data_IF_878285058584
#
_entry.id   IF_878285058584
#
_cell.length_a   1.000
_cell.length_b   1.000
_cell.length_c   1.000
_cell.angle_alpha   90.00
_cell.angle_beta   90.00
_cell.angle_gamma   90.00
#
_symmetry.space_group_name_H-M   'P 1'
#
loop_
_entity.id
_entity.type
_entity.pdbx_description
1 polymer ?
#
# COMPACT_ATOMS: atom_id res chain seq x y z
N UNK A 1 -12.29 -1.47 34.49
CA UNK A 1 -13.03 -0.66 34.25
C UNK A 1 -13.03 -0.47 32.43
N UNK A 2 -14.33 -0.08 32.04
CA UNK A 2 -14.65 -0.08 30.56
C UNK A 2 -13.37 0.99 30.12
N UNK A 3 -12.66 0.29 28.63
CA UNK A 3 -11.96 1.35 27.56
C UNK A 3 -12.66 2.40 27.97
N UNK A 4 -11.71 3.54 27.92
CA UNK A 4 -12.05 5.20 27.61
C UNK A 4 -12.05 5.36 26.21
N UNK A 5 -13.26 5.97 25.81
CA UNK A 5 -13.05 6.34 24.71
C UNK A 5 -11.69 6.76 23.62
N UNK A 6 -11.12 7.39 24.32
CA UNK A 6 -9.54 7.79 23.54
C UNK A 6 -8.76 6.35 23.49
N UNK A 7 -8.98 5.75 24.61
CA UNK A 7 -7.80 4.15 24.23
C UNK A 7 -8.61 3.78 23.23
N UNK A 8 -9.95 3.49 22.96
CA UNK A 8 -10.51 2.64 22.52
C UNK A 8 -10.41 3.57 20.51
N UNK A 9 -10.47 4.79 20.76
CA UNK A 9 -9.64 5.60 19.82
C UNK A 9 -8.08 4.88 19.18
N UNK A 10 -7.18 4.65 20.30
CA UNK A 10 -6.36 4.50 19.91
C UNK A 10 -5.85 3.04 19.87
N UNK A 11 -6.58 2.50 20.08
CA UNK A 11 -6.65 0.80 19.59
C UNK A 11 -7.15 0.65 17.99
N UNK A 12 -8.09 1.84 17.80
CA UNK A 12 -8.23 1.79 16.05
C UNK A 12 -7.06 2.13 15.24
N UNK A 13 -6.64 3.12 16.00
CA UNK A 13 -5.16 3.94 15.41
C UNK A 13 -3.92 3.19 15.16
N UNK A 14 -3.52 1.83 16.03
CA UNK A 14 -2.54 1.25 16.03
C UNK A 14 -2.88 -0.20 14.94
N UNK A 15 -4.04 -0.57 15.16
CA UNK A 15 -4.88 -1.31 14.52
C UNK A 15 -4.79 -1.18 13.21
N UNK A 16 -5.22 0.08 12.89
CA UNK A 16 -5.18 0.64 10.77
C UNK A 16 -4.32 0.91 10.43
N UNK A 17 -3.15 1.62 11.56
CA UNK A 17 -2.27 1.31 10.58
C UNK A 17 -1.53 0.27 9.99
N UNK A 18 -1.73 -0.92 10.73
CA UNK A 18 -1.09 -2.12 10.66
C UNK A 18 -2.12 -2.58 9.45
N UNK A 19 -3.28 -2.63 8.96
CA UNK A 19 -4.16 -3.05 8.47
C UNK A 19 -4.05 -2.47 6.92
N UNK A 20 -4.18 -1.21 6.77
CA UNK A 20 -4.19 -0.49 6.13
C UNK A 20 -3.76 1.04 5.74
N UNK A 21 -2.55 1.04 6.16
CA UNK A 21 -2.13 2.65 6.64
C UNK A 21 -3.19 3.73 6.98
N UNK A 22 -3.88 3.29 7.79
CA UNK A 22 -5.32 4.41 7.81
C UNK A 22 -6.45 4.80 6.82
N UNK A 23 -5.80 4.02 5.95
CA UNK A 23 -6.41 4.10 4.68
C UNK A 23 -8.50 3.56 4.34
N UNK A 24 -9.22 4.87 4.88
CA UNK A 24 -10.52 4.88 4.98
C UNK A 24 -11.22 3.55 3.91
N UNK A 25 -10.89 4.14 2.57
CA UNK A 25 -10.97 3.20 1.19
C UNK A 25 -10.25 2.23 1.04
N UNK A 26 -9.44 1.79 1.79
CA UNK A 26 -8.60 -0.05 1.57
C UNK A 26 -9.72 -0.66 0.83
N UNK A 27 -9.43 -1.75 0.09
CA UNK A 27 -10.20 -2.55 -0.52
C UNK A 27 -9.16 -3.48 -0.37
N UNK A 28 -9.44 -4.82 0.19
CA UNK A 28 -8.52 -5.99 -0.42
C UNK A 28 -9.43 -6.92 -1.24
N UNK A 29 -8.60 -7.04 -2.70
CA UNK A 29 -8.97 -8.24 -3.54
C UNK A 29 -8.71 -9.62 -3.87
N UNK A 30 -7.80 -9.93 -2.80
CA UNK A 30 -7.91 -11.47 -2.84
C UNK A 30 -8.70 -12.45 -1.95
N UNK A 31 -9.19 -11.43 -0.83
CA UNK A 31 -9.89 -12.12 0.19
C UNK A 31 -11.31 -11.73 -0.57
N UNK A 32 -12.43 -12.62 -0.05
CA UNK A 32 -13.92 -12.36 -0.06
C UNK A 32 -14.28 -11.17 0.59
N UNK A 33 -14.64 -10.65 0.41
CA UNK A 33 -15.60 -8.82 0.41
C UNK A 33 -14.32 -8.73 1.77
N UNK A 34 -13.16 -7.40 1.78
CA UNK A 34 -12.47 -7.17 2.75
C UNK A 34 -12.36 -5.41 2.50
N UNK A 35 -12.85 -4.82 3.22
CA UNK A 35 -13.18 -3.14 3.28
C UNK A 35 -12.63 -2.83 4.20
N UNK A 36 -12.51 -1.51 3.87
CA UNK A 36 -12.17 -0.38 5.18
C UNK A 36 -10.87 -0.02 5.62
N UNK A 37 -10.80 0.75 6.34
CA UNK A 37 -9.40 1.04 7.42
C UNK A 37 -9.42 -0.35 8.31
N UNK A 38 -9.90 -1.01 8.67
CA UNK A 38 -9.88 -2.01 9.72
C UNK A 38 -9.89 -2.98 8.47
N UNK A 39 -10.01 -2.87 7.55
CA UNK A 39 -10.27 -4.42 6.57
C UNK A 39 -11.22 -5.43 7.06
N UNK A 40 -12.28 -5.63 7.33
CA UNK A 40 -13.25 -5.72 7.80
C UNK A 40 -13.73 -6.74 6.70
N UNK A 41 -13.60 -8.25 7.11
CA UNK A 41 -13.92 -9.18 6.32
C UNK A 41 -15.31 -9.79 6.34
N UNK A 42 -15.90 -10.36 5.03
CA UNK A 42 -17.34 -11.08 5.37
C UNK A 42 -18.41 -10.15 5.59
N UNK A 43 -18.94 -10.87 7.03
CA UNK A 43 -19.91 -10.50 7.21
C UNK A 43 -19.86 -9.08 8.01
N UNK A 44 -18.86 -8.43 8.03
CA UNK A 44 -18.45 -7.03 9.08
C UNK A 44 -18.54 -6.68 8.30
N UNK A 45 -17.57 -6.40 7.08
CA UNK A 45 -17.81 -5.86 5.34
C UNK A 45 -19.24 -5.20 5.61
N UNK A 46 -20.18 -6.41 5.09
CA UNK A 46 -21.38 -6.66 4.90
C UNK A 46 -22.16 -5.64 5.95
N UNK A 47 -21.73 -5.86 7.38
CA UNK A 47 -22.32 -5.33 8.32
C UNK A 47 -22.11 -3.15 8.42
N UNK A 48 -20.94 -3.29 7.77
CA UNK A 48 -20.41 -1.96 7.27
C UNK A 48 -21.35 -1.08 6.53
N UNK A 49 -21.21 -2.13 4.84
CA UNK A 49 -21.89 -1.66 4.07
C UNK A 49 -23.58 -1.27 4.60
N UNK A 50 -24.04 -2.17 5.44
CA UNK A 50 -25.50 -1.70 5.82
C UNK A 50 -25.51 -0.72 6.79
N UNK A 51 -24.71 -0.40 7.82
CA UNK A 51 -24.45 0.89 8.28
C UNK A 51 -24.19 1.93 7.23
N UNK A 52 -23.53 2.40 6.13
CA UNK A 52 -23.65 3.24 5.17
C UNK A 52 -24.88 3.53 4.68
N UNK A 53 -25.48 2.30 3.98
CA UNK A 53 -26.97 2.28 3.85
C UNK A 53 -28.07 2.95 4.83
N UNK A 54 -27.71 3.11 6.16
CA UNK A 54 -28.87 3.50 7.39
C UNK A 54 -28.56 5.13 7.68
N UNK A 55 -26.93 4.99 7.38
CA UNK A 55 -26.93 6.46 8.47
C UNK A 55 -25.82 7.62 7.36
N UNK A 56 -25.59 6.86 6.34
CA UNK A 56 -24.97 8.06 4.36
C UNK A 56 -25.63 7.44 3.46
N UNK A 57 -26.98 8.07 3.55
CA UNK A 57 -27.74 7.54 1.89
C UNK A 57 -26.73 7.96 0.63
N UNK A 58 -26.22 9.08 0.70
CA UNK A 58 -25.56 9.81 0.12
C UNK A 58 -24.23 9.14 -0.06
N UNK A 59 -23.28 8.80 0.46
CA UNK A 59 -22.30 8.10 0.19
C UNK A 59 -22.55 6.45 0.19
N UNK A 60 -23.64 5.88 0.90
CA UNK A 60 -24.05 5.05 -0.17
C UNK A 60 -24.56 5.00 -1.21
N UNK A 61 -25.25 5.93 -2.23
CA UNK A 61 -25.41 6.17 -3.50
C UNK A 61 -24.28 6.34 -4.17
N UNK A 62 -23.14 6.12 -4.11
CA UNK A 62 -21.79 6.23 -4.66
C UNK A 62 -21.30 5.02 -4.91
N UNK A 63 -21.97 3.83 -4.20
CA UNK A 63 -21.73 2.64 -4.10
C UNK A 63 -22.00 1.92 -5.86
N UNK A 64 -21.48 1.26 -6.46
CA UNK A 64 -22.15 0.60 -7.06
C UNK A 64 -23.51 0.00 -7.30
N UNK A 65 -23.84 -0.13 -9.01
CA UNK A 65 -25.48 -0.07 -8.49
C UNK A 65 -25.29 -2.04 -8.06
N UNK A 66 -23.82 -2.88 -8.55
CA UNK A 66 -23.99 -4.33 -8.14
C UNK A 66 -23.83 -4.53 -6.50
N UNK A 67 -22.67 -4.23 -6.16
CA UNK A 67 -22.48 -3.57 -4.29
C UNK A 67 -23.91 -3.57 -3.75
N UNK A 68 -24.35 -2.21 -4.01
CA UNK A 68 -26.12 -2.06 -3.56
C UNK A 68 -26.89 -3.05 -3.61
N UNK A 69 -26.83 -3.80 -4.56
CA UNK A 69 -27.86 -4.85 -5.03
C UNK A 69 -27.62 -6.09 -4.35
N UNK A 70 -26.31 -6.22 -3.77
CA UNK A 70 -26.06 -7.57 -2.91
C UNK A 70 -25.81 -6.87 -1.79
N UNK A 71 -25.89 -5.95 -1.05
CA UNK A 71 -26.40 -5.44 0.53
C UNK A 71 -27.79 -5.45 0.43
N UNK A 72 -28.80 -5.31 -0.74
CA UNK A 72 -30.17 -4.94 -0.38
C UNK A 72 -30.41 -7.16 -0.63
N UNK A 73 -30.07 -7.85 -1.02
CA UNK A 73 -30.36 -8.62 -1.30
C UNK A 73 -29.90 -9.91 -0.25
N UNK A 74 -28.92 -9.61 0.84
CA UNK A 74 -28.25 -10.31 1.58
C UNK A 74 -28.04 -9.88 2.87
N UNK A 75 -28.63 -10.37 4.26
CA UNK A 75 -28.57 -9.63 4.99
C UNK A 75 -26.80 -9.77 5.90
N UNK A 76 -26.76 -8.75 6.55
CA UNK A 76 -25.20 -8.68 7.32
C UNK A 76 -24.30 -9.78 7.78
N UNK A 77 -25.86 -10.54 8.41
CA UNK A 77 -25.46 -11.89 9.02
C UNK A 77 -24.89 -13.22 7.87
N UNK A 78 -25.18 -13.23 6.79
CA UNK A 78 -25.17 -14.10 5.90
C UNK A 78 -23.94 -14.63 5.50
N UNK A 79 -24.01 -15.81 5.36
CA UNK A 79 -22.70 -16.73 5.36
C UNK A 79 -22.30 -16.47 3.83
N UNK A 80 -22.95 -15.98 3.18
CA UNK A 80 -22.49 -15.44 1.60
C UNK A 80 -22.01 -14.71 1.25
N UNK A 81 -21.55 -13.72 2.73
CA UNK A 81 -20.48 -12.46 2.48
C UNK A 81 -19.27 -12.73 2.52
N UNK A 82 -18.69 -14.22 3.24
CA UNK A 82 -18.03 -15.22 2.96
C UNK A 82 -17.01 -15.68 1.93
N UNK A 83 -17.41 -15.85 1.03
CA UNK A 83 -17.11 -16.46 -0.09
C UNK A 83 -17.28 -15.66 -1.31
N UNK A 84 -17.82 -13.92 -0.84
CA UNK A 84 -17.99 -12.99 -1.82
C UNK A 84 -16.94 -12.48 -2.42
N UNK A 85 -16.49 -12.09 -3.15
CA UNK A 85 -15.25 -11.20 -3.97
C UNK A 85 -15.96 -9.73 -4.43
N UNK A 86 -15.11 -8.74 -4.21
CA UNK A 86 -15.40 -7.52 -4.56
C UNK A 86 -14.68 -7.26 -6.18
N UNK A 87 -15.37 -6.82 -6.65
CA UNK A 87 -15.13 -6.30 -8.20
C UNK A 87 -13.76 -5.28 -8.22
N UNK A 88 -13.03 -4.72 -9.36
CA UNK A 88 -12.27 -3.78 -9.37
C UNK A 88 -13.39 -2.21 -9.35
N UNK A 89 -14.77 -2.62 -9.94
CA UNK A 89 -15.34 -1.40 -10.13
C UNK A 89 -16.24 -1.12 -8.57
N UNK A 90 -16.18 -2.18 -7.88
CA UNK A 90 -17.03 -2.08 -6.44
C UNK A 90 -16.42 -1.53 -5.42
N UNK A 91 -14.81 -2.18 -5.65
CA UNK A 91 -13.88 -1.52 -4.98
C UNK A 91 -13.52 0.02 -5.17
N UNK A 92 -13.73 0.61 -6.49
CA UNK A 92 -13.34 2.01 -6.78
C UNK A 92 -14.87 2.76 -6.24
N UNK A 93 -15.94 2.01 -6.21
CA UNK A 93 -16.97 2.99 -5.39
C UNK A 93 -16.96 3.20 -4.37
N UNK A 94 -16.34 2.21 -3.72
CA UNK A 94 -16.16 2.18 -1.98
C UNK A 94 -14.99 3.43 -1.85
N UNK A 95 -14.20 2.88 -2.54
CA UNK A 95 -13.08 3.67 -2.34
C UNK A 95 -13.76 5.64 -2.43
N UNK A 96 -14.55 5.85 -3.40
CA UNK A 96 -15.12 6.87 -3.47
C UNK A 96 -16.03 7.56 -2.53
N UNK A 97 -16.75 6.29 -2.22
CA UNK A 97 -17.88 6.90 -1.22
C UNK A 97 -16.86 7.28 0.53
N UNK A 98 -15.51 6.41 0.45
CA UNK A 98 -14.75 6.49 2.04
C UNK A 98 -14.10 7.25 1.65
N UNK A 99 -14.36 8.46 0.68
CA UNK A 99 -13.66 10.07 1.05
C UNK A 99 -14.35 10.99 1.97
N UNK A 100 -16.04 10.35 2.30
CA UNK A 100 -16.55 11.14 2.77
C UNK A 100 -17.05 10.79 3.98
N UNK A 101 -16.45 12.44 4.94
CA UNK A 101 -16.19 12.11 6.41
C UNK A 101 -17.22 11.57 7.33
N UNK A 102 -18.56 11.11 6.68
CA UNK A 102 -19.46 10.81 7.12
C UNK A 102 -19.30 9.00 7.47
N UNK A 103 -18.92 8.50 6.30
CA UNK A 103 -18.28 7.22 5.97
C UNK A 103 -16.93 6.96 6.83
N UNK A 104 -16.16 7.89 7.74
CA UNK A 104 -14.92 7.51 8.15
C UNK A 104 -15.46 7.66 9.62
N UNK A 105 -16.62 8.59 10.12
CA UNK A 105 -17.68 8.14 11.37
C UNK A 105 -18.00 6.68 11.62
N UNK A 106 -18.65 6.55 10.48
CA UNK A 106 -19.70 4.85 10.28
C UNK A 106 -18.58 4.19 11.01
N UNK A 107 -17.17 4.18 9.84
CA UNK A 107 -16.15 3.36 9.73
C UNK A 107 -15.64 2.77 11.71
N UNK A 108 -15.30 3.93 12.07
CA UNK A 108 -15.28 4.33 13.57
C UNK A 108 -16.11 4.02 14.62
N UNK A 109 -17.56 4.17 14.36
CA UNK A 109 -18.73 3.56 15.36
C UNK A 109 -18.59 2.10 14.95
N UNK A 110 -18.66 1.81 14.25
CA UNK A 110 -18.40 -0.17 13.59
C UNK A 110 -17.21 -0.34 14.88
N UNK A 111 -16.03 0.07 14.73
CA UNK A 111 -15.00 -0.36 15.64
C UNK A 111 -15.34 -0.02 17.03
N UNK A 112 -15.62 1.23 17.52
CA UNK A 112 -15.75 1.45 18.53
C UNK A 112 -16.94 0.80 19.39
N UNK A 113 -18.40 0.86 18.17
CA UNK A 113 -19.48 0.44 18.79
C UNK A 113 -19.68 -1.41 19.42
N UNK A 114 -19.24 -1.86 18.13
CA UNK A 114 -19.35 -3.36 17.95
C UNK A 114 -18.34 -4.00 17.81
N UNK A 115 -16.74 -4.00 17.63
CA UNK A 115 -15.20 -4.70 17.61
C UNK A 115 -14.79 -4.63 18.74
N UNK A 116 -14.64 -3.38 19.04
CA UNK A 116 -13.91 -3.32 20.90
C UNK A 116 -14.55 -4.03 21.67
N UNK A 117 -16.08 -4.03 21.91
CA UNK A 117 -16.83 -4.33 23.09
C UNK A 117 -16.92 -6.07 22.55
N UNK A 118 -16.75 -6.48 21.52
CA UNK A 118 -17.08 -7.89 20.98
C UNK A 118 -15.76 -8.26 21.30
N UNK A 119 -14.04 -7.91 20.89
CA UNK A 119 -12.64 -8.21 21.32
C UNK A 119 -12.57 -8.51 23.18
N UNK A 120 -13.10 -7.25 24.06
CA UNK A 120 -13.07 -6.67 25.14
C UNK A 120 -13.28 -8.17 25.83
N UNK A 121 -14.48 -8.53 25.50
CA UNK A 121 -15.67 -9.76 26.22
C UNK A 121 -14.66 -11.07 25.69
N UNK A 122 -13.90 -11.08 24.70
CA UNK A 122 -13.52 -12.99 24.62
C UNK A 122 -12.13 -12.57 25.49
N UNK A 123 -10.83 -11.38 24.91
CA UNK A 123 -10.09 -11.62 25.29
C UNK A 123 -10.13 -11.45 27.24
N UNK A 124 -10.91 -10.53 27.97
CA UNK A 124 -11.38 -10.84 29.07
C UNK A 124 -11.94 -12.16 29.60
N UNK A 125 -12.65 -13.20 29.08
CA UNK A 125 -12.39 -14.43 29.23
C UNK A 125 -11.76 -14.99 29.06
N UNK A 126 -10.59 -14.95 28.60
CA UNK A 126 -9.36 -15.59 28.42
C UNK A 126 -8.32 -15.20 29.54
N UNK A 127 -8.75 -14.03 30.58
CA UNK A 127 -7.92 -13.86 31.65
C UNK A 127 -7.68 -12.49 31.18
N UNK A 128 -7.09 -11.58 29.91
CA UNK A 128 -6.75 -10.71 29.96
C UNK A 128 -7.66 -9.11 30.56
N UNK A 129 -6.85 -8.55 31.71
CA UNK A 129 -7.92 -7.72 32.51
C UNK A 129 -7.76 -6.33 32.07
N UNK A 130 -8.55 -5.16 31.77
CA UNK A 130 -9.17 -4.24 31.29
C UNK A 130 -8.47 -2.77 32.03
N UNK A 131 -7.70 -3.30 32.87
CA UNK A 131 -6.50 -2.24 34.01
C UNK A 131 -5.32 -2.63 33.26
N UNK A 132 -4.99 -3.63 32.58
CA UNK A 132 -3.61 -3.54 31.54
C UNK A 132 -3.98 -3.55 30.03
N UNK A 133 -4.26 -1.85 29.94
CA UNK A 133 -4.73 -1.47 28.86
C UNK A 133 -3.89 -1.99 27.76
N UNK A 134 -2.51 -1.98 27.39
CA UNK A 134 -1.60 -2.23 26.57
C UNK A 134 -1.68 -3.09 26.14
N UNK A 135 -1.66 -4.12 27.04
CA UNK A 135 -1.27 -5.93 26.74
C UNK A 135 -2.77 -5.87 25.77
N UNK A 136 -3.91 -5.28 26.34
CA UNK A 136 -5.68 -5.96 26.29
C UNK A 136 -5.65 -5.12 24.45
N UNK A 137 -4.80 -3.75 23.99
CA UNK A 137 -4.80 -3.33 22.78
C UNK A 137 -3.82 -3.97 21.57
N UNK A 138 -3.25 -4.56 22.02
CA UNK A 138 -1.77 -5.44 21.64
C UNK A 138 -2.65 -6.92 21.44
N UNK A 139 -3.39 -7.54 22.13
CA UNK A 139 -3.93 -8.62 22.17
C UNK A 139 -5.30 -8.20 21.45
N UNK A 140 -6.10 -7.25 21.43
CA UNK A 140 -6.70 -6.92 19.91
C UNK A 140 -6.44 -7.32 18.51
N UNK A 141 -5.29 -6.72 18.64
CA UNK A 141 -4.40 -6.63 17.22
C UNK A 141 -4.05 -8.00 16.62
N UNK A 142 -3.56 -9.23 17.43
CA UNK A 142 -3.81 -10.51 17.55
C UNK A 142 -5.12 -10.97 16.88
N UNK A 143 -6.33 -10.90 17.84
CA UNK A 143 -7.55 -10.92 17.71
C UNK A 143 -8.14 -11.05 16.66
N UNK A 144 -8.02 -9.18 16.10
CA UNK A 144 -8.64 -8.95 14.90
C UNK A 144 -8.05 -9.69 13.37
N UNK A 145 -6.50 -9.61 13.60
CA UNK A 145 -5.99 -10.84 12.67
C UNK A 145 -6.56 -11.94 12.62
N UNK A 146 -6.32 -12.78 13.90
CA UNK A 146 -6.46 -14.26 13.95
C UNK A 146 -6.47 -14.27 15.11
N UNK A 147 -8.20 -14.83 15.41
CA UNK A 147 -8.39 -15.26 16.77
C UNK A 147 -8.25 -16.35 17.64
N UNK A 148 -7.99 -17.44 16.68
CA UNK A 148 -7.32 -19.00 16.65
C UNK A 148 -5.87 -18.91 17.78
N UNK A 149 -5.18 -17.74 16.77
CA UNK A 149 -3.78 -17.86 17.35
C UNK A 149 -3.73 -17.08 18.75
N UNK A 150 -4.16 -15.73 18.59
CA UNK A 150 -4.53 -15.02 19.77
C UNK A 150 -4.55 -15.53 20.66
N UNK A 151 -5.64 -16.47 20.74
CA UNK A 151 -6.37 -17.62 21.75
C UNK A 151 -4.79 -18.28 22.14
N UNK A 152 -4.33 -18.89 21.78
CA UNK A 152 -2.58 -19.85 21.64
C UNK A 152 -2.11 -19.13 22.71
N UNK A 153 -1.50 -17.59 21.95
CA UNK A 153 -1.14 -16.47 22.62
C UNK A 153 -1.49 -16.44 24.36
N UNK A 154 -2.55 -15.86 24.22
CA UNK A 154 -3.05 -15.19 25.49
C UNK A 154 -2.96 -16.68 26.76
N UNK A 155 -3.24 -18.06 26.46
CA UNK A 155 -3.78 -19.12 27.00
C UNK A 155 -1.61 -19.63 27.23
N UNK A 156 -0.82 -19.13 26.58
CA UNK A 156 0.16 -19.46 27.30
C UNK A 156 0.81 -18.32 28.06
N UNK A 157 0.53 -17.12 27.89
CA UNK A 157 1.27 -16.03 28.72
C UNK A 157 0.24 -15.44 30.04
N UNK A 158 -0.88 -15.23 29.73
CA UNK A 158 -2.08 -14.73 30.72
C UNK A 158 -2.02 -13.45 30.29
N UNK A 159 -2.61 -12.42 31.11
CA UNK A 159 -2.57 -11.51 31.94
C UNK A 159 -1.16 -11.03 32.28
N UNK A 160 -0.39 -11.22 31.21
CA UNK A 160 1.56 -10.72 31.71
C UNK A 160 1.36 -8.93 30.85
N UNK A 161 2.32 -8.83 31.28
CA UNK A 161 2.95 -6.79 30.87
C UNK A 161 2.84 -7.21 29.06
N UNK A 162 2.78 -5.95 28.65
CA UNK A 162 3.16 -5.61 27.05
C UNK A 162 4.19 -6.31 26.27
N UNK A 163 5.80 -6.77 27.15
CA UNK A 163 7.16 -6.88 26.80
C UNK A 163 6.84 -8.44 26.58
N UNK A 164 6.03 -9.22 27.44
CA UNK A 164 5.86 -10.63 27.49
C UNK A 164 5.19 -11.23 26.14
N UNK A 165 3.95 -10.31 26.26
CA UNK A 165 2.94 -11.04 25.30
C UNK A 165 3.34 -10.90 23.76
N UNK A 166 3.75 -9.41 23.64
CA UNK A 166 4.70 -9.25 22.94
C UNK A 166 5.64 -10.21 22.39
N UNK A 167 6.50 -10.23 22.76
CA UNK A 167 7.65 -12.15 22.76
C UNK A 167 7.36 -12.82 22.29
N UNK A 168 6.06 -13.30 23.01
CA UNK A 168 4.98 -14.67 22.96
C UNK A 168 4.23 -14.96 21.66
N UNK A 169 3.61 -13.67 21.59
CA UNK A 169 3.55 -13.50 20.06
C UNK A 169 4.16 -13.49 18.80
N UNK A 170 5.70 -12.89 19.38
CA UNK A 170 6.87 -13.22 18.09
C UNK A 170 7.36 -14.65 17.62
N UNK A 171 7.09 -15.27 18.78
CA UNK A 171 7.40 -16.75 19.05
C UNK A 171 6.36 -17.76 18.50
N UNK A 172 5.36 -17.09 18.19
CA UNK A 172 4.29 -18.17 17.54
C UNK A 172 4.42 -18.17 16.06
N UNK A 173 4.80 -19.33 15.35
CA UNK A 173 4.45 -19.96 14.42
C UNK A 173 3.72 -19.48 12.92
N UNK A 174 2.73 -18.58 13.49
CA UNK A 174 1.83 -18.17 12.79
C UNK A 174 1.92 -16.35 12.80
N UNK A 175 1.69 -16.05 14.07
CA UNK A 175 1.93 -14.61 14.35
C UNK A 175 3.26 -14.01 13.92
N UNK A 176 3.79 -14.73 14.47
CA UNK A 176 5.59 -14.57 14.38
C UNK A 176 5.81 -14.39 12.98
N UNK A 177 5.51 -14.78 11.74
CA UNK A 177 5.14 -14.59 10.65
C UNK A 177 4.90 -13.05 10.01
N UNK A 178 4.46 -12.43 10.92
CA UNK A 178 3.90 -11.30 10.57
C UNK A 178 4.74 -10.11 11.20
N UNK A 179 6.15 -10.82 11.51
CA UNK A 179 6.75 -9.80 12.72
C UNK A 179 6.96 -7.76 13.28
N UNK A 180 6.67 -7.78 11.60
CA UNK A 180 6.85 -6.58 11.21
C UNK A 180 5.46 -5.65 11.69
N UNK A 181 4.37 -6.32 11.60
CA UNK A 181 2.89 -5.73 12.30
C UNK A 181 3.50 -5.24 13.45
N UNK A 182 3.27 -7.15 14.38
CA UNK A 182 3.24 -6.39 15.91
C UNK A 182 4.42 -5.77 16.17
N UNK A 183 5.57 -5.61 15.45
CA UNK A 183 6.83 -4.70 16.12
C UNK A 183 6.09 -3.35 15.72
N UNK A 184 5.36 -2.95 15.06
CA UNK A 184 4.62 -1.38 14.69
C UNK A 184 3.96 -1.17 15.67
N UNK A 185 3.01 -2.31 16.00
CA UNK A 185 1.66 -2.23 17.62
C UNK A 185 1.96 -2.41 18.51
N UNK A 186 3.44 -2.99 18.75
CA UNK A 186 4.41 -2.89 20.08
C UNK A 186 4.96 -1.36 20.38
N UNK A 187 5.82 -1.10 19.24
CA UNK A 187 6.61 0.02 19.18
C UNK A 187 5.14 1.48 19.75
N UNK A 188 4.75 1.08 19.37
CA UNK A 188 3.40 2.44 19.59
C UNK A 188 2.68 2.76 20.29
N UNK A 189 2.14 1.11 21.56
CA UNK A 189 2.14 1.05 22.13
C UNK A 189 2.96 1.24 23.54
N UNK A 190 4.30 1.05 23.25
CA UNK A 190 5.35 1.06 24.32
C UNK A 190 5.25 2.87 24.45
N UNK A 191 5.52 3.46 23.59
CA UNK A 191 5.81 5.16 23.59
C UNK A 191 4.57 5.47 24.16
N UNK A 192 3.20 5.14 24.16
CA UNK A 192 1.78 5.48 24.43
C UNK A 192 2.11 5.40 25.89
N UNK A 193 1.31 6.81 26.37
CA UNK A 193 0.46 6.89 28.30
C UNK A 193 -0.40 5.87 28.75
N UNK A 194 -1.12 5.51 27.94
CA UNK A 194 -1.91 4.72 28.11
C UNK A 194 -3.54 5.46 27.78
N UNK A 195 -3.59 6.57 27.94
CA UNK A 195 -4.52 7.40 28.22
C UNK A 195 -4.77 8.81 27.56
N UNK A 196 -3.57 9.37 26.49
CA UNK A 196 -4.25 10.34 25.68
C UNK A 196 -5.02 10.00 24.23
N UNK A 197 -5.76 10.42 23.70
CA UNK A 197 -5.87 10.33 21.97
C UNK A 197 -4.65 10.07 21.56
N UNK A 198 -5.17 9.17 20.21
CA UNK A 198 -4.15 9.30 19.61
C UNK A 198 -4.37 10.52 18.77
N UNK A 199 -2.47 10.58 17.57
CA UNK A 199 -2.91 12.41 16.92
C UNK A 199 -4.09 11.82 15.82
N UNK A 200 -4.42 12.51 15.40
CA UNK A 200 -5.22 12.89 13.84
C UNK A 200 -4.63 11.80 12.90
N UNK A 201 -5.16 10.86 12.55
CA UNK A 201 -5.44 9.82 11.59
C UNK A 201 -6.33 9.63 10.68
N UNK A 202 -6.15 9.26 9.60
CA UNK A 202 -6.91 8.78 8.14
C UNK A 202 -7.61 10.00 7.94
N UNK A 203 -7.44 11.14 8.08
CA UNK A 203 -7.74 12.57 7.36
C UNK A 203 -7.79 12.38 5.73
N UNK A 204 -9.20 12.29 4.97
CA UNK A 204 -8.50 12.77 3.88
C UNK A 204 -7.50 14.43 3.30
N UNK A 205 -6.69 13.99 2.67
CA UNK A 205 -5.51 14.93 2.61
C UNK A 205 -5.89 15.64 1.03
N UNK A 206 -7.18 15.46 0.86
CA UNK A 206 -8.05 15.92 -0.04
C UNK A 206 -8.54 17.06 0.30
N UNK A 207 -7.75 18.37 -0.53
CA UNK A 207 -7.85 20.12 -0.59
C UNK A 207 -9.84 19.89 -0.56
N UNK A 208 -10.29 19.20 -1.67
CA UNK A 208 -11.74 19.93 -1.94
C UNK A 208 -12.75 19.26 -1.16
N UNK A 209 -12.22 18.28 0.03
CA UNK A 209 -13.75 18.05 0.97
C UNK A 209 -13.61 19.36 2.00
N UNK A 210 -14.46 19.51 1.51
CA UNK A 210 -15.26 21.00 3.16
C UNK A 210 -15.62 19.98 4.15
N UNK A 211 -15.18 20.34 5.41
CA UNK A 211 -15.77 20.13 6.68
C UNK A 211 -17.15 20.66 6.37
N UNK A 212 -17.67 19.70 7.16
CA UNK A 212 -19.24 20.23 7.30
C UNK A 212 -19.28 21.16 8.48
N UNK A 213 -19.95 22.62 8.65
CA UNK A 213 -19.88 23.80 9.27
C UNK A 213 -18.77 24.72 9.04
N UNK A 214 -18.98 25.85 8.49
CA UNK A 214 -18.24 26.66 8.68
C UNK A 214 -18.65 27.65 7.66
N UNK A 215 -18.71 29.00 8.13
CA UNK A 215 -19.64 29.92 7.20
C UNK A 215 -18.99 30.05 5.97
N UNK A 216 -19.39 30.34 4.47
CA UNK A 216 -19.31 30.89 3.29
C UNK A 216 -18.93 32.65 3.39
N UNK A 217 -17.89 32.20 3.12
CA UNK A 217 -17.43 34.04 2.85
C UNK A 217 -15.50 33.97 2.51
N UNK A 218 -15.35 34.08 0.81
CA UNK A 218 -13.91 34.30 1.24
C UNK A 218 -12.92 34.04 0.23
N UNK A 219 -12.65 34.78 -0.72
CA UNK A 219 -11.31 34.37 -1.75
C UNK A 219 -10.18 34.06 -1.28
N UNK A 220 -9.44 33.40 -1.76
CA UNK A 220 -7.96 33.33 -2.08
C UNK A 220 -7.50 32.37 -0.68
N UNK A 221 -7.62 31.20 0.08
CA UNK A 221 -7.05 31.09 1.44
C UNK A 221 -5.67 29.94 1.15
N UNK A 222 -4.50 31.12 1.84
CA UNK A 222 -3.48 30.67 2.24
C UNK A 222 -3.08 29.00 3.42
N UNK A 223 -3.57 27.86 2.64
CA UNK A 223 -3.16 26.61 3.86
C UNK A 223 -1.58 26.71 4.27
N UNK A 224 -2.24 26.90 5.78
CA UNK A 224 -0.33 26.30 6.30
C UNK A 224 -0.48 25.03 7.41
N UNK A 225 0.42 24.64 6.70
CA UNK A 225 0.45 23.10 7.50
C UNK A 225 2.32 23.02 8.26
N UNK A 226 1.44 22.52 9.35
CA UNK A 226 2.92 22.53 10.31
C UNK A 226 3.61 21.30 9.94
N UNK A 227 4.83 21.88 10.42
CA UNK A 227 6.55 21.20 9.51
C UNK A 227 6.97 21.06 8.71
N UNK A 228 7.78 22.19 8.19
CA UNK A 228 8.44 22.25 6.97
C UNK A 228 8.18 22.62 5.76
N UNK A 229 7.10 24.31 5.94
CA UNK A 229 6.17 24.70 4.53
C UNK A 229 5.51 24.14 3.96
N UNK A 230 4.19 24.61 3.53
CA UNK A 230 3.79 24.59 2.16
C UNK A 230 2.84 25.78 2.04
N UNK A 231 2.89 26.26 1.19
CA UNK A 231 2.23 27.03 0.44
C UNK A 231 2.20 25.84 -1.34
N UNK A 232 0.67 26.59 -1.63
CA UNK A 232 0.02 25.40 -2.64
C UNK A 232 -0.68 26.57 -3.51
N UNK A 233 0.17 26.74 -4.26
CA UNK A 233 -1.17 27.89 -5.43
C UNK A 233 -1.48 27.38 -6.96
N UNK A 234 -2.47 27.83 -7.06
CA UNK A 234 -2.73 27.16 -8.26
C UNK A 234 -2.72 28.27 -9.67
N UNK A 235 -2.14 27.76 -10.80
CA UNK A 235 -1.65 28.72 -11.87
C UNK A 235 -2.96 27.72 -12.93
N UNK A 236 -3.60 28.29 -13.10
CA UNK A 236 -4.52 27.67 -14.55
C UNK A 236 -5.07 26.05 -13.86
N UNK A 237 -4.78 25.44 -14.62
CA UNK A 237 -4.92 23.81 -14.03
C UNK A 237 -3.52 23.04 -13.65
N UNK A 238 -2.75 24.23 -13.41
CA UNK A 238 -1.29 23.25 -12.85
C UNK A 238 -1.38 23.64 -11.25
N UNK A 239 -0.68 23.34 -10.74
CA UNK A 239 -0.45 24.01 -9.08
C UNK A 239 1.03 23.84 -8.93
N UNK A 240 1.68 24.46 -8.07
CA UNK A 240 2.66 25.05 -7.59
C UNK A 240 2.94 24.40 -5.83
N UNK A 241 4.03 23.93 -5.41
CA UNK A 241 4.00 23.77 -4.19
C UNK A 241 5.28 23.98 -3.70
N UNK A 242 5.61 25.00 -2.78
CA UNK A 242 6.84 25.43 -2.04
C UNK A 242 7.13 24.94 -0.95
N UNK A 243 8.06 24.66 -0.66
CA UNK A 243 8.57 24.14 0.25
C UNK A 243 10.33 24.19 0.56
N UNK A 244 10.81 23.91 1.49
CA UNK A 244 12.36 24.33 2.13
C UNK A 244 13.25 23.90 0.57
N UNK A 245 13.37 22.58 0.63
CA UNK A 245 13.96 22.48 -1.00
C UNK A 245 14.19 23.00 -2.00
N UNK A 246 12.47 23.66 -2.54
CA UNK A 246 11.77 24.51 -3.38
C UNK A 246 11.33 26.20 -3.15
N UNK A 247 11.93 26.57 -2.83
CA UNK A 247 11.46 28.14 -2.28
C UNK A 247 11.09 28.96 -3.25
N UNK A 248 11.32 28.51 -4.62
CA UNK A 248 10.73 29.26 -5.45
C UNK A 248 9.38 28.35 -6.64
N UNK A 249 9.44 27.46 -5.66
CA UNK A 249 8.27 26.41 -5.66
C UNK A 249 8.45 25.44 -6.42
N UNK A 250 7.49 24.42 -6.78
CA UNK A 250 7.64 22.58 -7.41
C UNK A 250 6.26 22.89 -8.52
N UNK A 251 6.74 23.50 -10.24
CA UNK A 251 5.31 23.53 -10.53
C UNK A 251 4.73 22.00 -10.80
N UNK A 252 3.61 21.59 -10.66
CA UNK A 252 2.75 20.01 -10.96
C UNK A 252 1.98 20.48 -12.49
N UNK A 253 2.33 20.11 -13.68
CA UNK A 253 1.68 20.06 -14.68
C UNK A 253 0.75 19.07 -14.63
N UNK A 254 -0.63 19.45 -15.49
CA UNK A 254 -1.68 17.89 -15.94
C UNK A 254 -1.34 17.40 -16.99
N UNK A 255 -0.81 17.68 -17.68
CA UNK A 255 -0.57 17.42 -19.01
C UNK A 255 0.14 15.66 -18.92
N UNK A 256 -0.83 15.04 -19.58
CA UNK A 256 -0.43 13.39 -20.00
C UNK A 256 0.03 13.01 -18.42
N UNK A 257 -0.47 13.35 -16.86
CA UNK A 257 -0.09 12.84 -15.81
C UNK A 257 0.04 14.12 -14.96
N UNK A 258 0.73 13.89 -13.48
CA UNK A 258 1.13 14.86 -13.12
C UNK A 258 2.28 14.90 -12.94
N UNK A 259 3.25 15.88 -13.29
CA UNK A 259 4.51 16.00 -13.25
C UNK A 259 5.11 17.26 -12.61
N UNK A 260 6.58 16.94 -11.93
CA UNK A 260 6.98 18.10 -11.00
C UNK A 260 7.79 18.47 -11.74
N UNK A 261 7.76 19.83 -12.00
CA UNK A 261 9.29 20.79 -12.32
C UNK A 261 10.15 21.36 -11.53
N UNK A 262 11.18 21.87 -10.86
CA UNK A 262 11.42 22.98 -10.16
C UNK A 262 11.27 24.35 -10.67
N UNK A 263 10.81 25.50 -9.89
CA UNK A 263 11.01 26.62 -10.81
C UNK A 263 11.50 27.20 -10.78
N UNK A 264 12.11 27.75 -11.60
CA UNK A 264 13.88 28.42 -11.84
C UNK A 264 13.35 29.66 -11.75
N UNK A 265 13.74 30.81 -11.22
CA UNK A 265 13.17 32.38 -11.37
C UNK A 265 13.69 33.21 -12.64
N UNK A 266 13.84 32.31 -13.93
CA UNK A 266 13.55 32.71 -15.32
C UNK A 266 12.60 32.78 -15.81
N UNK A 267 11.71 33.87 -16.02
CA UNK A 267 10.42 33.99 -16.88
C UNK A 267 10.99 33.17 -18.17
N UNK A 268 10.17 32.08 -18.18
CA UNK A 268 10.15 31.27 -19.15
C UNK A 268 9.19 30.02 -19.31
N UNK A 269 8.74 29.89 -20.57
CA UNK A 269 7.41 28.59 -20.41
C UNK A 269 8.32 27.56 -20.46
N UNK A 270 7.70 26.29 -19.76
CA UNK A 270 7.97 25.05 -19.33
C UNK A 270 8.43 24.80 -20.52
N UNK A 271 9.63 24.15 -20.17
CA UNK A 271 10.52 23.59 -21.86
C UNK A 271 9.41 22.40 -23.05
N UNK A 272 9.80 22.80 -23.81
CA UNK A 272 8.93 21.82 -24.67
C UNK A 272 9.44 20.48 -24.65
N UNK A 273 8.55 19.19 -24.46
CA UNK A 273 9.11 17.84 -24.64
C UNK A 273 10.18 17.33 -25.26
N UNK A 274 11.17 17.23 -24.98
CA UNK A 274 12.62 17.13 -26.28
C UNK A 274 11.95 16.26 -27.13
N UNK A 275 12.07 16.60 -28.48
CA UNK A 275 11.50 15.78 -29.24
C UNK A 275 13.06 15.48 -30.13
N UNK A 276 13.43 14.60 -30.48
CA UNK A 276 14.24 13.79 -30.98
C UNK A 276 16.14 14.35 -30.37
N UNK A 277 16.48 12.92 -29.73
CA UNK A 277 17.67 12.53 -29.84
C UNK A 277 17.96 11.50 -30.53
N UNK A 278 19.09 10.98 -31.02
CA UNK A 278 19.65 10.08 -31.64
C UNK A 278 19.14 8.80 -31.18
N UNK A 279 18.65 7.85 -31.56
CA UNK A 279 17.98 6.62 -31.71
C UNK A 279 19.27 5.32 -31.99
N UNK A 280 20.25 6.03 -31.76
CA UNK A 280 21.43 4.87 -31.47
C UNK A 280 20.78 3.88 -30.27
N UNK A 281 21.08 2.76 -30.13
CA UNK A 281 20.85 1.65 -28.66
C UNK A 281 22.58 2.13 -28.48
N UNK A 282 22.40 2.89 -26.99
CA UNK A 282 23.39 3.33 -26.11
C UNK A 282 23.92 2.14 -25.31
N UNK A 283 25.38 1.47 -25.76
CA UNK A 283 26.12 0.17 -24.67
C UNK A 283 25.35 0.67 -23.42
N UNK A 284 25.49 -0.56 -22.96
CA UNK A 284 24.76 -0.80 -21.48
C UNK A 284 25.51 0.02 -20.76
N UNK A 285 24.59 0.82 -19.49
CA UNK A 285 25.11 1.84 -18.55
C UNK A 285 26.07 0.70 -17.63
N UNK A 286 27.67 1.34 -17.66
CA UNK A 286 28.53 0.49 -16.70
C UNK A 286 28.12 0.07 -15.12
N UNK A 287 26.98 0.76 -14.66
CA UNK A 287 26.53 0.59 -13.46
C UNK A 287 25.26 -0.67 -13.73
N UNK A 288 24.94 -0.36 -14.83
CA UNK A 288 23.95 -1.66 -15.39
C UNK A 288 24.96 -3.39 -15.46
N UNK A 289 25.61 -2.92 -15.98
CA UNK A 289 26.85 -4.44 -16.26
C UNK A 289 27.29 -4.92 -14.76
N UNK A 290 27.57 -3.64 -13.93
CA UNK A 290 27.88 -4.17 -12.46
C UNK A 290 26.76 -5.18 -11.31
N UNK A 291 25.35 -4.30 -12.20
CA UNK A 291 24.52 -4.58 -11.34
C UNK A 291 24.00 -6.51 -11.72
N UNK A 292 24.11 -6.59 -13.37
CA UNK A 292 23.80 -7.63 -13.97
C UNK A 292 24.75 -8.79 -13.43
N UNK A 293 26.46 -8.02 -13.46
CA UNK A 293 27.14 -9.48 -13.18
C UNK A 293 27.11 -9.71 -11.69
N UNK A 294 26.45 -9.24 -10.41
CA UNK A 294 26.03 -9.45 -9.21
C UNK A 294 25.16 -10.60 -9.41
N UNK A 295 23.84 -10.47 -10.82
CA UNK A 295 23.04 -11.15 -10.71
C UNK A 295 23.48 -13.15 -11.23
N UNK A 296 24.76 -12.46 -12.39
CA UNK A 296 25.14 -13.97 -13.03
C UNK A 296 26.26 -14.72 -11.48
N UNK A 297 26.79 -13.87 -11.40
CA UNK A 297 27.39 -14.54 -9.81
C UNK A 297 27.02 -15.24 -9.11
N UNK A 298 25.63 -14.23 -8.63
CA UNK A 298 24.71 -15.41 -7.73
C UNK A 298 23.56 -16.62 -8.60
N UNK A 299 24.27 -16.66 -10.00
CA UNK A 299 22.50 -17.15 -10.41
C UNK A 299 22.30 -19.03 -9.80
N UNK A 300 21.18 -18.54 -9.79
CA UNK A 300 20.65 -19.90 -9.07
C UNK A 300 20.82 -20.40 -8.26
N UNK A 301 21.45 -19.56 -7.53
CA UNK A 301 22.14 -19.39 -5.59
C UNK A 301 20.70 -19.67 -4.57
N UNK A 302 19.66 -18.95 -4.89
CA UNK A 302 18.97 -18.84 -4.10
C UNK A 302 17.18 -18.71 -4.29
N UNK A 303 16.42 -19.15 -3.39
CA UNK A 303 15.31 -19.88 -3.15
C UNK A 303 14.44 -18.54 -3.19
N UNK A 304 12.89 -18.64 -3.93
CA UNK A 304 12.21 -17.59 -3.74
C UNK A 304 11.34 -17.71 -1.84
N UNK A 305 11.21 -16.20 -1.57
CA UNK A 305 11.24 -15.78 -0.22
C UNK A 305 10.38 -14.62 -0.32
N UNK A 306 9.86 -13.85 0.52
CA UNK A 306 9.19 -12.74 0.66
C UNK A 306 9.07 -12.35 2.28
N UNK A 307 10.21 -13.19 3.30
CA UNK A 307 10.56 -12.69 4.67
C UNK A 307 11.68 -11.70 4.41
N UNK A 308 11.65 -11.08 5.76
CA UNK A 308 12.19 -9.76 5.94
C UNK A 308 14.01 -10.02 5.41
N UNK A 309 14.24 -11.30 5.06
CA UNK A 309 15.42 -11.02 4.76
C UNK A 309 15.92 -11.27 3.24
N UNK A 310 14.61 -11.01 2.31
CA UNK A 310 14.61 -10.98 0.79
C UNK A 310 15.50 -9.55 0.53
N UNK A 311 15.78 -8.81 0.79
CA UNK A 311 16.17 -7.50 0.79
C UNK A 311 17.83 -7.84 0.65
N UNK A 312 18.20 -8.81 1.40
CA UNK A 312 20.36 -9.18 1.22
C UNK A 312 20.04 -10.59 0.88
N UNK A 313 20.12 -11.15 0.13
CA UNK A 313 19.86 -12.40 -0.74
C UNK A 313 20.82 -13.42 -0.27
N UNK A 314 22.12 -12.94 -0.64
CA UNK A 314 23.67 -13.63 -0.49
C UNK A 314 23.85 -13.86 1.11
N UNK A 315 22.95 -13.32 2.36
CA UNK A 315 22.95 -13.27 3.49
C UNK A 315 21.60 -14.50 3.80
N UNK A 316 20.64 -14.12 3.66
CA UNK A 316 19.39 -15.12 3.58
C UNK A 316 18.93 -16.32 2.71
N UNK A 317 19.64 -16.45 2.26
CA UNK A 317 19.45 -17.56 0.80
C UNK A 317 18.31 -17.65 0.07
N UNK A 318 17.49 -16.30 0.14
CA UNK A 318 16.44 -16.14 -0.45
C UNK A 318 15.78 -14.35 -1.36
N UNK A 319 15.06 -14.40 -2.32
CA UNK A 319 14.69 -13.28 -2.53
C UNK A 319 13.02 -13.16 -2.99
N UNK A 320 12.27 -12.39 -3.52
CA UNK A 320 11.58 -12.45 -4.86
C UNK A 320 12.12 -11.51 -6.07
N UNK A 321 11.25 -11.22 -6.54
CA UNK A 321 11.70 -10.75 -8.28
C UNK A 321 11.88 -9.19 -7.91
N UNK A 322 11.49 -8.35 -7.26
CA UNK A 322 11.48 -7.10 -6.75
C UNK A 322 12.74 -6.44 -5.66
N UNK A 323 12.54 -7.14 -5.05
CA UNK A 323 13.88 -7.94 -3.81
C UNK A 323 15.19 -7.69 -4.91
N UNK A 324 15.37 -8.67 -5.46
CA UNK A 324 16.26 -9.13 -6.09
C UNK A 324 16.68 -7.94 -7.11
N UNK A 325 16.17 -7.04 -7.89
CA UNK A 325 16.35 -6.26 -8.65
C UNK A 325 16.91 -4.75 -7.29
N UNK A 326 16.03 -4.68 -6.62
CA UNK A 326 16.27 -3.69 -5.48
C UNK A 326 17.33 -3.70 -5.12
N UNK A 327 18.20 -5.04 -4.28
CA UNK A 327 19.37 -5.15 -4.05
C UNK A 327 20.80 -5.41 -4.76
N UNK A 328 20.49 -5.40 -6.08
CA UNK A 328 21.30 -5.20 -6.87
C UNK A 328 21.70 -3.72 -7.11
N UNK A 329 20.49 -2.83 -6.99
CA UNK A 329 20.98 -1.66 -7.92
C UNK A 329 21.46 -1.03 -6.46
N UNK A 330 20.50 -0.89 -5.06
CA UNK A 330 21.60 -1.00 -4.24
C UNK A 330 22.77 -0.99 -3.36
N UNK A 331 23.20 -2.64 -4.13
CA UNK A 331 24.74 -2.88 -4.09
C UNK A 331 25.82 -2.22 -5.10
N UNK A 332 25.30 -1.21 -6.22
CA UNK A 332 26.02 -0.18 -6.58
C UNK A 332 25.85 0.94 -6.80
N UNK A 333 23.85 1.76 -6.37
CA UNK A 333 23.48 2.80 -6.61
C UNK A 333 22.63 2.81 -5.59
N UNK A 334 23.06 2.91 -4.88
CA UNK A 334 22.32 3.23 -3.22
C UNK A 334 21.47 4.26 -2.95
N UNK A 335 21.79 5.22 -4.26
CA UNK A 335 21.06 6.42 -4.47
C UNK A 335 19.72 6.50 -4.90
N UNK A 336 19.91 5.59 -6.43
CA UNK A 336 18.85 5.43 -6.92
C UNK A 336 17.91 4.07 -5.94
N UNK A 337 18.25 3.61 -5.36
CA UNK A 337 17.50 1.96 -4.59
C UNK A 337 16.73 2.81 -3.98
N UNK A 338 16.64 3.94 -3.03
CA UNK A 338 16.11 5.06 -2.43
C UNK A 338 14.43 5.42 -3.10
N UNK A 339 14.69 5.72 -4.16
CA UNK A 339 13.52 6.36 -4.99
C UNK A 339 13.18 4.97 -6.18
N UNK A 340 12.96 3.82 -5.79
CA UNK A 340 12.39 2.62 -6.87
C UNK A 340 11.64 1.86 -5.45
N UNK A 341 11.90 1.90 -4.62
CA UNK A 341 10.55 1.19 -3.59
C UNK A 341 11.58 -0.52 -3.66
N UNK A 342 11.14 -1.15 -3.12
CA UNK A 342 11.37 -2.50 -2.67
C UNK A 342 10.12 -3.57 -2.98
N UNK A 343 9.47 -3.40 -3.68
CA UNK A 343 8.30 -4.00 -4.36
C UNK A 343 7.77 -3.58 -5.70
N UNK A 344 6.92 -4.43 -6.67
CA UNK A 344 6.45 -4.00 -8.18
C UNK A 344 5.81 -2.65 -7.96
N UNK A 345 4.82 -2.51 -6.84
CA UNK A 345 3.79 -1.51 -6.86
C UNK A 345 4.90 0.01 -7.13
N UNK A 346 5.53 -0.22 -5.90
CA UNK A 346 6.52 0.83 -6.08
C UNK A 346 7.41 1.15 -7.39
N UNK A 347 8.06 0.13 -7.87
CA UNK A 347 8.62 -0.24 -9.22
C UNK A 347 8.20 0.44 -10.44
N UNK A 348 6.29 0.36 -10.38
CA UNK A 348 5.75 0.79 -11.17
C UNK A 348 6.10 2.20 -11.61
N UNK A 349 5.84 3.11 -10.46
CA UNK A 349 6.06 4.97 -10.19
C UNK A 349 7.45 5.39 -10.73
N UNK A 350 8.63 4.70 -10.48
CA UNK A 350 10.00 4.95 -10.67
C UNK A 350 10.60 4.68 -11.77
N UNK A 351 11.29 6.01 -11.68
CA UNK A 351 11.68 6.55 -13.43
C UNK A 351 11.44 6.59 -14.62
N UNK A 352 11.03 6.70 -15.86
CA UNK A 352 10.78 6.56 -17.25
C UNK A 352 10.22 5.73 -17.85
N UNK A 353 8.42 5.67 -17.89
CA UNK A 353 7.94 4.59 -18.56
C UNK A 353 8.54 4.61 -20.41
N UNK A 354 8.61 3.62 -20.84
CA UNK A 354 9.46 3.77 -22.16
C UNK A 354 8.13 2.85 -23.10
N UNK A 355 7.30 2.20 -22.49
CA UNK A 355 6.25 1.56 -23.13
C UNK A 355 5.15 0.66 -21.86
N UNK A 356 4.25 0.55 -22.69
CA UNK A 356 2.89 -0.88 -22.07
C UNK A 356 2.40 -1.12 -22.87
N UNK A 357 2.06 -2.23 -22.49
CA UNK A 357 0.94 -2.82 -23.56
C UNK A 357 0.35 -4.14 -23.19
N UNK A 358 -0.12 -4.87 -23.43
CA UNK A 358 -0.77 -6.41 -23.34
C UNK A 358 -0.58 -7.51 -23.72
N UNK A 359 -0.97 -8.67 -24.06
CA UNK A 359 -0.63 -10.14 -24.81
C UNK A 359 -0.28 -10.08 -26.54
N UNK A 360 -1.36 -9.41 -26.96
CA UNK A 360 -1.33 -8.93 -28.18
C UNK A 360 -0.48 -7.29 -28.48
N UNK A 361 0.28 -6.76 -27.19
CA UNK A 361 0.93 -5.31 -28.15
C UNK A 361 2.13 -6.12 -28.65
N UNK A 362 2.82 -5.50 -29.59
CA UNK A 362 4.20 -6.18 -30.38
C UNK A 362 5.29 -5.41 -29.41
N UNK A 363 5.90 -6.45 -29.22
CA UNK A 363 7.45 -5.96 -27.72
C UNK A 363 8.65 -4.81 -28.55
N UNK A 364 8.14 -3.64 -27.92
CA UNK A 364 8.63 -2.53 -28.45
C UNK A 364 10.57 -2.65 -28.73
N UNK A 365 11.04 -3.38 -29.01
CA UNK A 365 12.78 -4.13 -29.35
C UNK A 365 13.35 -2.56 -29.45
N UNK A 366 12.98 -1.84 -30.41
CA UNK A 366 13.75 -0.63 -30.60
C UNK A 366 14.19 0.55 -29.69
N UNK A 367 12.97 0.47 -28.39
CA UNK A 367 12.63 1.36 -27.06
C UNK A 367 13.66 1.17 -26.31
N UNK A 368 13.34 -0.28 -26.40
CA UNK A 368 14.20 -0.98 -25.00
C UNK A 368 15.71 -1.23 -24.84
N UNK A 369 16.33 -0.89 -23.58
CA UNK A 369 17.59 -0.90 -23.38
C UNK A 369 18.07 -2.14 -22.24
N UNK A 370 19.12 -2.35 -22.16
CA UNK A 370 19.80 -3.03 -21.07
C UNK A 370 19.98 -2.26 -19.74
N UNK A 371 19.17 -2.86 -18.52
CA UNK A 371 18.63 -2.03 -17.57
C UNK A 371 17.35 -1.24 -17.18
N UNK A 372 16.72 -1.21 -18.32
CA UNK A 372 14.95 -1.23 -18.37
C UNK A 372 14.59 -2.50 -17.68
N UNK A 373 13.92 -2.15 -16.42
CA UNK A 373 12.99 -3.48 -16.01
C UNK A 373 11.55 -3.61 -16.87
N UNK A 374 10.73 -4.27 -16.86
CA UNK A 374 9.63 -5.04 -17.41
C UNK A 374 8.53 -5.36 -16.22
N UNK A 375 7.71 -4.78 -15.93
CA UNK A 375 6.80 -5.13 -14.81
C UNK A 375 5.52 -5.40 -15.62
N UNK A 376 5.49 -6.43 -14.68
CA UNK A 376 3.85 -7.75 -15.23
C UNK A 376 2.82 -7.84 -14.16
N UNK A 377 1.83 -7.82 -15.02
CA UNK A 377 0.66 -8.22 -14.39
C UNK A 377 -0.50 -9.45 -14.75
N UNK A 378 0.01 -10.76 -13.94
CA UNK A 378 -0.82 -12.11 -14.75
C UNK A 378 -2.49 -11.52 -14.48
N UNK A 379 -3.04 -12.01 -15.44
CA UNK A 379 -4.25 -11.86 -15.67
C UNK A 379 -4.97 -10.88 -15.40
N UNK A 380 -4.82 -9.60 -15.17
CA UNK A 380 -5.16 -8.68 -15.26
C UNK A 380 -5.04 -7.64 -16.74
N UNK A 381 -5.69 -6.39 -17.06
CA UNK A 381 -5.70 -5.80 -17.80
C UNK A 381 -5.77 -4.44 -17.30
N UNK A 382 -5.43 -4.01 -16.41
CA UNK A 382 -5.10 -3.32 -15.76
C UNK A 382 -4.08 -2.56 -14.94
N UNK A 383 -3.54 -1.48 -15.01
CA UNK A 383 -2.33 -1.28 -14.57
C UNK A 383 -1.56 -0.78 -13.37
N UNK A 384 -2.31 -1.43 -12.61
CA UNK A 384 -2.01 -1.33 -11.02
C UNK A 384 -1.30 -1.62 -10.58
N UNK A 385 -0.78 -3.24 -10.74
CA UNK A 385 0.71 -3.50 -9.97
C UNK A 385 0.54 -3.80 -8.88
N UNK A 386 -0.10 -3.61 -7.96
CA UNK A 386 -0.47 -3.89 -6.45
C UNK A 386 -1.19 -4.35 -5.87
N UNK A 387 -1.80 -5.77 -6.57
CA UNK A 387 -2.50 -6.63 -5.85
C UNK A 387 -1.67 -7.77 -5.71
N UNK A 388 -0.10 -7.67 -5.41
CA UNK A 388 0.10 -9.37 -5.14
C UNK A 388 0.96 -10.34 -6.12
N UNK A 389 -0.24 -10.14 -7.13
CA UNK A 389 0.06 -11.11 -8.56
C UNK A 389 1.06 -10.59 -9.72
N UNK A 390 1.58 -9.05 -9.25
CA UNK A 390 2.85 -8.43 -10.21
C UNK A 390 4.09 -9.06 -10.08
N UNK A 391 4.70 -8.79 -11.51
CA UNK A 391 5.48 -9.19 -11.53
C UNK A 391 7.06 -8.35 -11.56
N UNK A 392 8.14 -8.68 -11.98
CA UNK A 392 9.22 -7.94 -12.61
C UNK A 392 10.83 -8.46 -12.93
N UNK A 393 11.12 -8.04 -14.20
CA UNK A 393 12.44 -8.70 -14.65
C UNK A 393 13.05 -7.41 -15.24
N UNK A 394 14.30 -8.13 -15.36
CA UNK A 394 15.64 -7.38 -15.51
C UNK A 394 15.24 -7.42 -17.47
N UNK A 395 15.30 -6.36 -18.32
CA UNK A 395 15.68 -6.39 -19.75
C UNK A 395 17.56 -6.07 -19.96
N UNK A 396 17.85 -7.28 -20.34
CA UNK A 396 19.34 -7.34 -20.57
C UNK A 396 19.84 -7.69 -21.83
N UNK A 397 18.34 -7.24 -22.79
CA UNK A 397 19.07 -6.87 -24.18
C UNK A 397 17.58 -6.77 -24.69
N UNK A 398 17.96 -6.30 -26.16
CA UNK A 398 16.14 -5.83 -27.08
C UNK A 398 15.77 -6.98 -27.29
N UNK A 399 15.55 -7.96 -26.81
CA UNK A 399 14.39 -9.18 -26.49
C UNK A 399 14.94 -10.15 -25.54
N UNK A 400 15.40 -10.13 -24.70
CA UNK A 400 16.06 -10.73 -23.43
C UNK A 400 15.81 -10.98 -22.05
N UNK A 401 15.27 -11.26 -21.72
CA UNK A 401 14.84 -11.25 -19.77
C UNK A 401 16.19 -12.11 -18.69
N UNK A 402 16.27 -11.64 -17.85
CA UNK A 402 16.48 -12.30 -16.02
C UNK A 402 15.70 -11.62 -15.42
N UNK A 403 15.23 -12.83 -14.60
CA UNK A 403 14.54 -12.49 -13.29
C UNK A 403 14.67 -13.53 -12.07
N UNK A 404 14.28 -13.62 -11.02
CA UNK A 404 13.85 -14.02 -9.80
C UNK A 404 12.33 -14.20 -9.48
N UNK A 405 11.27 -14.88 -10.59
CA UNK A 405 10.13 -15.28 -10.30
C UNK A 405 10.15 -17.20 -9.65
N UNK A 406 10.77 -17.96 -10.10
CA UNK A 406 10.85 -18.86 -9.79
C UNK A 406 12.00 -19.74 -9.08
N UNK A 407 12.10 -20.59 -8.61
CA UNK A 407 13.32 -21.13 -7.87
C UNK A 407 14.41 -21.98 -9.48
N UNK A 408 15.61 -22.02 -9.40
CA UNK A 408 16.36 -21.37 -8.16
C UNK A 408 16.63 -19.86 -8.96
N UNK A 409 16.93 -19.17 -7.99
CA UNK A 409 16.92 -17.66 -9.36
C UNK A 409 18.51 -17.09 -8.14
N UNK A 410 18.49 -16.11 -8.94
CA UNK A 410 18.38 -15.06 -10.57
C UNK A 410 18.34 -16.21 -11.71
N UNK A 411 17.59 -16.26 -12.45
CA UNK A 411 18.12 -17.01 -13.40
C UNK A 411 17.73 -16.24 -15.00
N UNK A 412 17.94 -16.61 -15.68
CA UNK A 412 17.52 -16.15 -17.19
C UNK A 412 16.46 -16.49 -17.78
N UNK A 413 15.50 -15.85 -17.57
CA UNK A 413 13.94 -15.82 -18.24
C UNK A 413 13.79 -16.01 -19.73
N UNK A 414 14.60 -15.98 -20.62
CA UNK A 414 14.83 -16.19 -21.85
C UNK A 414 13.90 -14.84 -22.69
N UNK A 415 12.91 -14.95 -24.20
CA UNK A 415 12.82 -13.84 -24.94
C UNK A 415 11.67 -13.57 -24.38
N UNK A 416 12.26 -11.81 -24.37
CA UNK A 416 10.74 -11.01 -23.57
C UNK A 416 9.54 -11.40 -24.20
N UNK A 417 9.79 -10.61 -25.98
CA UNK A 417 8.48 -10.79 -26.60
C UNK A 417 7.79 -12.27 -26.79
N UNK A 418 8.25 -13.25 -26.51
CA UNK A 418 7.55 -14.58 -26.11
C UNK A 418 7.12 -14.28 -24.76
N UNK A 419 7.74 -14.13 -23.70
CA UNK A 419 7.34 -13.59 -22.32
C UNK A 419 5.83 -13.22 -21.81
N UNK A 420 5.78 -12.13 -22.65
CA UNK A 420 4.61 -10.71 -22.47
C UNK A 420 3.56 -11.68 -23.21
N UNK A 421 3.65 -12.57 -24.19
CA UNK A 421 2.27 -13.29 -24.60
C UNK A 421 1.77 -14.12 -23.54
N UNK A 422 2.42 -14.62 -22.46
CA UNK A 422 1.39 -15.14 -21.26
C UNK A 422 0.68 -14.25 -20.25
N UNK A 423 1.34 -12.79 -20.46
CA UNK A 423 0.70 -12.04 -19.35
C UNK A 423 -0.64 -11.43 -19.34
N UNK A 424 -1.34 -10.77 -18.45
CA UNK A 424 -2.37 -10.14 -18.54
C UNK A 424 -2.12 -8.94 -19.31
N UNK A 425 -1.16 -7.81 -18.58
CA UNK A 425 -0.65 -6.80 -19.20
C UNK A 425 0.56 -6.78 -18.70
N UNK A 426 1.50 -5.12 -19.18
CA UNK A 426 2.94 -5.12 -18.83
C UNK A 426 3.37 -3.94 -19.26
N UNK A 427 4.73 -3.66 -18.49
CA UNK A 427 5.09 -2.13 -18.51
C UNK A 427 6.03 -2.26 -18.41
N UNK A 428 7.43 -0.97 -19.24
CA UNK A 428 9.01 -1.08 -19.50
C UNK A 428 9.12 0.02 -18.95
N UNK A 429 10.48 0.30 -17.43
CA UNK A 429 9.98 1.52 -17.05
C UNK A 429 11.72 1.60 -17.00
N UNK A 430 12.28 2.48 -17.34
CA UNK A 430 14.31 2.93 -17.13
C UNK A 430 14.20 3.54 -16.03
N UNK A 431 15.13 3.05 -15.13
CA UNK A 431 15.56 3.14 -14.13
C UNK A 431 16.78 3.61 -13.65
N UNK A 432 17.79 3.06 -14.73
CA UNK A 432 19.19 3.43 -14.62
C UNK A 432 19.20 4.45 -15.60
#
# INVERSE_FOLDING_TARGET
MALTDSQKLYAMYVIGEVESHWNWGSVNYNDPITLGMMQWYGTRAAALLNRCKNEDAEGYALLSDTLRASVDAHAPTDSWWTTRYVTRTEGNSWATAAQRSQIHQIQQNQFIQDDVPAYVRVLTSWGITEDNVKTLIFAMSMYHQSPRQCGRVVATVGNSDLDTIWRACLNDVVLGAYANRYNTVYTRLKAWDGNSAPPDFGQSTDPDIKKPGGDAGGSGGTVTQRSGVYRIERNGGNLILYNKEFPNGLLCVRANGWNWYPVTNSSGAPPAPNQGGDDTPSAPSSDFAKMFKLWQDNANKWSYGQGAGRLNPPSSGYSDCSACIWWAINSIRPDLAKNIGTWTGAMVNSGTEIARGGPSTAWPSDKVQPGDILLIEWGYTNWAFNDGSSHVEWITDKDHLWGAGSEPLPHDSGSASAYIKKTGCWMIRRII
#
